data_IF_166352478407
#
_entry.id   IF_166352478407
#
_cell.length_a   1.000
_cell.length_b   1.000
_cell.length_c   1.000
_cell.angle_alpha   90.00
_cell.angle_beta   90.00
_cell.angle_gamma   90.00
#
_symmetry.space_group_name_H-M   'P 1'
#
loop_
_entity.id
_entity.type
_entity.pdbx_description
1 polymer ?
#
# COMPACT_ATOMS: atom_id res chain seq x y z
N UNK A 1 -37.36 -88.39 -14.65
CA UNK A 1 -37.69 -87.75 -15.37
C UNK A 1 -38.01 -86.34 -14.74
N UNK A 2 -37.51 -85.22 -15.40
CA UNK A 2 -38.10 -83.94 -14.45
C UNK A 2 -39.01 -83.35 -15.36
N UNK A 3 -40.49 -83.50 -14.82
CA UNK A 3 -41.80 -83.36 -15.83
C UNK A 3 -41.21 -81.83 -16.55
N UNK A 4 -42.18 -81.74 -17.87
CA UNK A 4 -41.70 -80.88 -18.90
C UNK A 4 -42.39 -79.58 -18.07
N UNK A 5 -43.35 -79.46 -16.87
CA UNK A 5 -43.47 -78.00 -16.85
C UNK A 5 -42.61 -77.64 -15.69
N UNK A 6 -41.91 -78.55 -14.93
CA UNK A 6 -41.16 -77.87 -14.13
C UNK A 6 -39.95 -77.42 -14.96
N UNK A 7 -39.56 -77.63 -16.17
CA UNK A 7 -38.19 -77.11 -17.07
C UNK A 7 -39.07 -76.18 -18.08
N UNK A 8 -40.38 -75.50 -17.94
CA UNK A 8 -40.92 -74.38 -18.68
C UNK A 8 -41.09 -73.62 -17.63
N UNK A 9 -41.19 -74.08 -15.91
CA UNK A 9 -40.88 -73.19 -15.17
C UNK A 9 -39.73 -72.93 -14.63
N UNK A 10 -38.59 -73.51 -14.88
CA UNK A 10 -37.16 -72.96 -14.91
C UNK A 10 -36.81 -72.34 -15.72
N UNK A 11 -37.14 -72.49 -16.73
CA UNK A 11 -36.87 -71.54 -18.12
C UNK A 11 -37.27 -70.07 -17.36
N UNK A 12 -38.60 -70.10 -17.49
CA UNK A 12 -39.53 -68.90 -16.88
C UNK A 12 -38.50 -68.00 -15.90
N UNK A 13 -38.06 -68.73 -14.85
CA UNK A 13 -37.35 -68.32 -13.74
C UNK A 13 -36.22 -67.91 -14.23
N UNK A 14 -35.43 -68.35 -14.96
CA UNK A 14 -33.65 -67.96 -16.09
C UNK A 14 -34.01 -66.78 -16.45
N UNK A 15 -35.03 -66.57 -17.44
CA UNK A 15 -35.50 -65.53 -18.24
C UNK A 15 -35.84 -64.18 -17.44
N UNK A 16 -36.53 -64.42 -16.20
CA UNK A 16 -37.06 -63.24 -15.26
C UNK A 16 -35.95 -62.76 -14.58
N UNK A 17 -34.69 -63.56 -14.24
CA UNK A 17 -33.56 -63.26 -13.35
C UNK A 17 -33.22 -62.44 -14.43
N UNK A 18 -32.79 -62.92 -15.68
CA UNK A 18 -31.59 -62.24 -16.28
C UNK A 18 -32.39 -61.12 -17.11
N UNK A 19 -33.54 -59.97 -16.77
CA UNK A 19 -34.47 -59.36 -17.34
C UNK A 19 -34.37 -58.37 -16.07
N UNK A 20 -34.43 -58.96 -15.01
CA UNK A 20 -33.66 -58.13 -13.64
C UNK A 20 -32.18 -57.60 -13.38
N UNK A 21 -31.76 -58.63 -13.83
CA UNK A 21 -30.19 -58.21 -13.78
C UNK A 21 -30.33 -56.78 -14.89
N UNK A 22 -30.53 -57.43 -16.41
CA UNK A 22 -30.53 -55.94 -17.45
C UNK A 22 -30.62 -55.09 -16.74
N UNK A 23 -32.29 -54.59 -16.58
CA UNK A 23 -32.91 -53.78 -15.86
C UNK A 23 -32.39 -52.85 -14.70
N UNK A 24 -31.77 -53.80 -13.60
CA UNK A 24 -30.52 -53.26 -12.66
C UNK A 24 -29.33 -52.68 -12.78
N UNK A 25 -28.74 -53.13 -14.13
CA UNK A 25 -27.54 -53.27 -15.13
C UNK A 25 -27.65 -51.70 -15.35
N UNK A 26 -28.30 -51.24 -16.23
CA UNK A 26 -28.90 -50.51 -16.79
C UNK A 26 -29.25 -48.98 -16.29
N UNK A 27 -29.29 -49.06 -15.32
CA UNK A 27 -29.15 -48.09 -14.23
C UNK A 27 -27.91 -46.97 -14.27
N UNK A 28 -27.23 -45.71 -13.65
CA UNK A 28 -26.24 -45.57 -13.74
C UNK A 28 -26.75 -43.78 -12.57
N UNK A 29 -25.89 -43.66 -11.87
CA UNK A 29 -25.76 -42.12 -11.10
C UNK A 29 -24.66 -41.31 -11.20
N UNK A 30 -25.52 -39.83 -11.47
CA UNK A 30 -24.16 -38.83 -11.56
C UNK A 30 -24.14 -38.31 -10.75
N UNK A 31 -22.99 -37.74 -9.64
CA UNK A 31 -22.60 -36.86 -8.77
C UNK A 31 -22.85 -35.71 -9.41
N UNK A 32 -23.49 -34.18 -8.44
CA UNK A 32 -23.93 -32.86 -8.68
C UNK A 32 -22.62 -32.20 -9.52
N UNK A 33 -21.85 -32.63 -8.79
CA UNK A 33 -20.23 -32.09 -9.31
C UNK A 33 -19.49 -32.23 -10.49
N UNK A 34 -20.25 -33.81 -11.25
CA UNK A 34 -19.95 -34.01 -12.31
C UNK A 34 -20.84 -34.72 -13.30
N UNK A 35 -20.13 -34.98 -14.71
CA UNK A 35 -21.16 -35.15 -16.26
C UNK A 35 -20.68 -36.64 -16.60
N UNK A 36 -21.46 -37.31 -17.00
CA UNK A 36 -21.25 -38.39 -16.80
C UNK A 36 -21.44 -38.51 -18.48
N UNK A 37 -20.19 -38.49 -19.72
CA UNK A 37 -19.95 -38.86 -20.45
C UNK A 37 -20.55 -40.49 -20.92
N UNK A 38 -21.74 -40.61 -22.07
CA UNK A 38 -21.52 -42.03 -22.19
C UNK A 38 -21.08 -42.13 -23.60
N UNK A 39 -20.97 -43.07 -23.42
CA UNK A 39 -19.97 -43.60 -25.09
C UNK A 39 -20.53 -45.02 -25.58
N UNK A 40 -21.02 -45.37 -26.46
CA UNK A 40 -21.33 -46.38 -27.43
C UNK A 40 -20.17 -47.10 -28.36
N UNK A 41 -19.70 -47.98 -28.06
CA UNK A 41 -18.67 -48.62 -28.74
C UNK A 41 -17.44 -47.75 -29.11
N UNK A 42 -17.44 -46.74 -28.11
CA UNK A 42 -16.02 -46.03 -28.01
C UNK A 42 -16.37 -44.48 -28.78
N UNK A 43 -17.94 -44.51 -29.26
CA UNK A 43 -18.21 -43.27 -29.73
C UNK A 43 -19.01 -42.40 -28.98
N UNK A 44 -18.91 -41.09 -28.54
CA UNK A 44 -19.62 -40.25 -27.96
C UNK A 44 -20.93 -39.79 -28.71
N UNK A 45 -22.03 -40.35 -27.99
CA UNK A 45 -23.35 -40.45 -27.75
C UNK A 45 -24.06 -39.00 -26.94
N UNK A 46 -23.98 -38.71 -25.82
CA UNK A 46 -24.07 -37.63 -24.95
C UNK A 46 -23.61 -37.51 -23.97
N UNK A 47 -24.17 -36.41 -23.29
CA UNK A 47 -23.20 -35.89 -21.76
C UNK A 47 -24.95 -36.37 -20.88
N UNK A 48 -24.49 -36.79 -19.95
CA UNK A 48 -25.23 -37.15 -18.58
C UNK A 48 -25.61 -35.72 -17.52
N UNK A 49 -26.67 -35.29 -17.50
CA UNK A 49 -26.95 -34.77 -16.21
C UNK A 49 -26.83 -35.32 -15.15
N UNK A 50 -26.37 -34.27 -13.77
CA UNK A 50 -26.54 -35.15 -12.29
C UNK A 50 -27.64 -36.10 -12.35
N UNK A 51 -27.95 -36.43 -11.55
CA UNK A 51 -28.87 -37.59 -11.19
C UNK A 51 -28.83 -39.35 -11.84
N UNK A 52 -29.89 -39.70 -11.57
CA UNK A 52 -29.72 -40.86 -11.79
C UNK A 52 -30.44 -40.88 -13.57
N UNK A 53 -29.58 -42.09 -13.98
CA UNK A 53 -29.44 -41.77 -15.58
C UNK A 53 -29.82 -43.19 -16.16
N UNK A 54 -30.10 -43.60 -17.41
CA UNK A 54 -29.96 -45.04 -17.74
C UNK A 54 -28.70 -45.21 -19.08
N UNK A 55 -28.27 -46.27 -19.05
CA UNK A 55 -27.48 -46.54 -20.28
C UNK A 55 -28.03 -48.48 -20.68
N UNK A 56 -27.09 -48.43 -22.11
CA UNK A 56 -27.55 -49.78 -22.51
C UNK A 56 -26.37 -50.56 -21.96
N UNK A 57 -26.60 -51.66 -21.53
CA UNK A 57 -25.82 -52.47 -20.72
C UNK A 57 -24.74 -53.27 -21.57
N UNK A 58 -23.83 -53.92 -21.33
CA UNK A 58 -22.66 -54.50 -22.07
C UNK A 58 -22.27 -53.55 -23.68
N UNK A 59 -23.42 -52.46 -23.91
CA UNK A 59 -23.29 -51.71 -25.08
C UNK A 59 -22.06 -50.23 -24.45
N UNK A 60 -22.96 -49.80 -23.70
CA UNK A 60 -22.36 -48.41 -23.44
C UNK A 60 -21.70 -48.26 -22.21
N UNK A 61 -20.83 -47.38 -22.35
CA UNK A 61 -19.81 -47.09 -20.86
C UNK A 61 -19.68 -46.10 -20.64
N UNK A 62 -19.75 -45.45 -19.26
CA UNK A 62 -19.75 -43.98 -18.68
C UNK A 62 -18.64 -43.77 -17.86
N UNK A 63 -18.62 -42.86 -18.52
CA UNK A 63 -16.80 -41.73 -17.63
C UNK A 63 -17.49 -40.58 -17.34
N UNK A 64 -16.95 -40.59 -16.09
CA UNK A 64 -17.48 -39.38 -15.35
C UNK A 64 -16.33 -38.73 -15.53
N UNK A 65 -16.88 -36.93 -15.42
CA UNK A 65 -15.92 -36.05 -15.62
C UNK A 65 -16.50 -34.63 -14.67
N UNK A 66 -15.21 -34.39 -13.54
CA UNK A 66 -15.87 -33.29 -12.55
C UNK A 66 -15.98 -32.39 -13.33
N UNK A 67 -16.71 -31.22 -13.11
CA UNK A 67 -16.80 -29.88 -12.99
C UNK A 67 -16.49 -28.66 -12.39
N UNK A 68 -16.42 -29.78 -10.98
CA UNK A 68 -16.06 -28.64 -9.98
C UNK A 68 -14.82 -27.90 -10.28
N UNK A 69 -14.00 -27.29 -9.31
CA UNK A 69 -12.64 -26.22 -9.15
C UNK A 69 -11.92 -27.18 -9.00
N UNK A 70 -10.72 -27.12 -10.14
CA UNK A 70 -9.54 -27.98 -9.65
C UNK A 70 -8.61 -26.82 -9.53
N UNK A 71 -7.25 -26.98 -8.40
CA UNK A 71 -6.02 -26.38 -8.19
C UNK A 71 -5.19 -27.11 -8.75
N UNK A 72 -4.48 -26.11 -9.75
CA UNK A 72 -2.98 -26.82 -9.87
C UNK A 72 -1.81 -25.76 -9.79
N UNK A 73 -0.76 -26.33 -9.17
CA UNK A 73 0.31 -25.62 -8.46
C UNK A 73 1.49 -25.73 -9.17
N UNK A 74 2.28 -24.33 -9.86
CA UNK A 74 3.60 -24.84 -10.32
C UNK A 74 4.22 -24.45 -9.45
N UNK A 75 4.87 -25.33 -9.03
CA UNK A 75 5.96 -25.38 -7.59
C UNK A 75 7.45 -24.14 -8.01
N UNK A 76 7.70 -24.48 -8.97
CA UNK A 76 9.53 -23.79 -9.32
C UNK A 76 9.26 -23.29 -11.37
N UNK A 77 8.00 -22.24 -11.17
CA UNK A 77 8.48 -21.98 -12.70
C UNK A 77 9.34 -21.40 -13.06
N UNK A 78 10.59 -21.26 -13.31
CA UNK A 78 11.93 -20.47 -13.69
C UNK A 78 11.18 -19.85 -15.01
N UNK A 79 11.50 -18.36 -14.78
CA UNK A 79 11.49 -17.52 -15.43
C UNK A 79 12.72 -16.15 -15.19
N UNK A 80 12.85 -15.45 -15.96
CA UNK A 80 13.84 -14.29 -16.31
C UNK A 80 12.95 -12.63 -16.36
N UNK A 81 13.76 -12.05 -15.62
CA UNK A 81 13.08 -10.78 -15.59
C UNK A 81 13.29 -9.79 -16.40
N UNK A 82 12.57 -8.82 -16.94
CA UNK A 82 13.17 -7.75 -17.76
C UNK A 82 14.84 -7.69 -17.88
N UNK A 83 15.25 -7.27 -16.38
CA UNK A 83 16.68 -6.58 -16.36
C UNK A 83 17.56 -8.32 -16.24
N UNK A 84 16.86 -9.56 -16.62
CA UNK A 84 18.00 -10.58 -17.00
C UNK A 84 18.12 -11.22 -16.13
N UNK A 85 17.18 -11.15 -14.50
CA UNK A 85 17.31 -12.06 -13.53
C UNK A 85 16.99 -12.94 -13.24
N UNK A 86 17.14 -14.40 -13.51
CA UNK A 86 17.01 -15.86 -12.71
C UNK A 86 15.64 -15.61 -11.39
N UNK A 87 14.68 -16.23 -11.77
CA UNK A 87 13.79 -15.98 -10.91
C UNK A 87 12.74 -17.41 -10.76
N UNK A 88 12.29 -17.96 -9.47
CA UNK A 88 11.78 -18.99 -9.21
C UNK A 88 9.83 -18.49 -8.77
N UNK A 89 9.54 -18.86 -9.47
CA UNK A 89 7.64 -18.34 -9.41
C UNK A 89 6.67 -19.71 -8.48
N UNK A 90 5.94 -19.18 -8.04
CA UNK A 90 4.83 -20.37 -7.27
C UNK A 90 3.60 -19.95 -8.00
N UNK A 91 2.86 -20.56 -8.76
CA UNK A 91 1.91 -20.13 -9.50
C UNK A 91 1.27 -20.79 -9.16
N UNK A 92 -0.27 -20.41 -8.95
CA UNK A 92 -1.20 -21.13 -8.88
C UNK A 92 -2.31 -21.04 -9.73
N UNK A 93 -3.17 -22.19 -10.40
CA UNK A 93 -3.96 -22.09 -12.08
C UNK A 93 -5.29 -22.29 -11.27
N UNK A 94 -6.39 -21.98 -10.68
CA UNK A 94 -7.84 -22.36 -10.43
C UNK A 94 -8.42 -22.36 -11.71
N UNK A 95 -8.94 -23.91 -12.19
CA UNK A 95 -9.53 -24.00 -13.04
C UNK A 95 -11.03 -24.47 -13.02
N UNK A 96 -11.67 -24.72 -14.51
CA UNK A 96 -12.93 -25.69 -14.02
C UNK A 96 -13.43 -26.34 -15.79
N UNK A 97 -14.13 -27.66 -15.90
CA UNK A 97 -14.66 -27.84 -17.07
C UNK A 97 -15.54 -27.24 -17.24
N UNK A 98 -16.45 -25.74 -17.67
CA UNK A 98 -17.79 -25.93 -17.83
C UNK A 98 -18.89 -27.14 -18.30
N UNK A 99 -20.03 -27.45 -17.95
CA UNK A 99 -20.76 -28.07 -18.15
C UNK A 99 -21.10 -28.55 -19.50
N UNK A 100 -20.94 -27.57 -20.14
CA UNK A 100 -21.57 -27.44 -21.99
C UNK A 100 -19.96 -28.00 -22.47
N UNK A 101 -19.23 -27.84 -22.05
CA UNK A 101 -17.55 -28.16 -22.90
C UNK A 101 -16.97 -29.49 -22.22
N UNK A 102 -17.74 -30.53 -21.62
CA UNK A 102 -16.97 -31.78 -21.00
C UNK A 102 -17.25 -32.40 -22.26
N UNK A 103 -18.56 -32.57 -23.17
CA UNK A 103 -17.80 -33.58 -24.76
C UNK A 103 -16.97 -32.96 -25.69
N UNK A 104 -16.61 -31.84 -25.48
CA UNK A 104 -15.52 -31.63 -26.86
C UNK A 104 -14.29 -31.91 -25.48
N UNK A 105 -14.16 -31.76 -24.44
CA UNK A 105 -12.82 -32.23 -23.34
C UNK A 105 -12.40 -33.48 -23.74
N UNK A 106 -13.73 -34.65 -23.72
CA UNK A 106 -13.80 -35.72 -23.36
C UNK A 106 -13.27 -36.26 -25.12
N UNK A 107 -13.64 -35.69 -25.86
CA UNK A 107 -13.59 -36.10 -27.38
C UNK A 107 -11.91 -35.86 -27.76
N UNK A 108 -11.72 -34.76 -27.30
CA UNK A 108 -9.88 -34.25 -27.67
C UNK A 108 -8.67 -34.43 -26.51
N UNK A 109 -9.19 -34.90 -25.13
CA UNK A 109 -7.94 -34.99 -24.57
C UNK A 109 -8.48 -36.05 -23.65
N UNK A 110 -9.69 -37.12 -23.30
CA UNK A 110 -10.06 -38.07 -22.89
C UNK A 110 -10.41 -37.89 -21.24
N UNK A 111 -9.05 -37.16 -21.13
CA UNK A 111 -9.62 -36.89 -19.46
C UNK A 111 -8.38 -35.15 -18.83
N UNK A 112 -9.49 -34.88 -17.72
CA UNK A 112 -9.00 -33.93 -16.96
C UNK A 112 -7.60 -33.56 -16.77
N UNK A 113 -6.88 -34.80 -16.76
CA UNK A 113 -5.63 -35.01 -16.39
C UNK A 113 -4.75 -34.69 -17.52
N UNK A 114 -5.02 -35.39 -18.41
CA UNK A 114 -4.29 -35.10 -19.90
C UNK A 114 -5.04 -33.81 -20.56
N UNK A 115 -6.21 -32.64 -20.46
CA UNK A 115 -5.81 -31.83 -21.00
C UNK A 115 -5.02 -30.87 -19.52
N UNK A 116 -5.09 -30.90 -18.44
CA UNK A 116 -4.09 -30.12 -17.61
C UNK A 116 -2.63 -30.45 -18.08
N UNK A 117 -2.45 -31.82 -18.16
CA UNK A 117 -0.86 -31.50 -18.81
C UNK A 117 -0.98 -30.94 -20.77
N UNK A 118 -1.34 -31.19 -21.29
CA UNK A 118 -1.59 -30.68 -22.45
C UNK A 118 -2.03 -28.85 -22.60
N UNK A 119 -2.51 -28.57 -21.88
CA UNK A 119 -3.27 -26.76 -22.33
C UNK A 119 -2.33 -26.08 -21.14
N UNK A 120 -3.07 -26.74 -19.30
CA UNK A 120 -2.49 -25.18 -18.61
C UNK A 120 -0.89 -25.62 -18.41
N UNK A 121 -0.37 -26.69 -18.40
CA UNK A 121 0.81 -27.21 -18.34
C UNK A 121 1.90 -26.13 -18.98
N UNK A 122 1.55 -26.32 -20.43
CA UNK A 122 1.97 -26.06 -22.02
C UNK A 122 2.00 -24.27 -21.53
N UNK A 123 1.04 -24.30 -22.05
CA UNK A 123 0.46 -22.44 -22.00
C UNK A 123 0.71 -21.70 -20.94
N UNK A 124 0.34 -22.48 -19.70
CA UNK A 124 0.67 -21.13 -18.45
C UNK A 124 1.89 -20.20 -18.33
N UNK A 125 3.40 -21.22 -18.20
CA UNK A 125 4.43 -21.54 -18.09
C UNK A 125 4.64 -20.22 -19.02
N UNK A 126 4.57 -20.34 -20.10
CA UNK A 126 4.51 -19.52 -21.81
C UNK A 126 3.82 -18.11 -21.36
N UNK A 127 2.73 -17.74 -20.79
CA UNK A 127 2.23 -16.83 -20.75
C UNK A 127 2.66 -15.95 -19.02
N UNK A 128 2.76 -16.83 -18.53
CA UNK A 128 3.53 -16.62 -16.91
C UNK A 128 5.16 -15.58 -17.34
N UNK A 129 5.73 -16.65 -18.24
CA UNK A 129 7.06 -16.11 -18.49
C UNK A 129 7.30 -14.58 -19.61
N UNK A 130 6.15 -14.74 -20.31
CA UNK A 130 5.91 -13.60 -21.09
C UNK A 130 5.42 -12.04 -20.39
N UNK A 131 4.77 -12.22 -19.46
CA UNK A 131 4.85 -11.03 -18.87
C UNK A 131 5.46 -11.06 -17.83
N UNK A 132 6.19 -11.83 -17.26
CA UNK A 132 7.40 -11.80 -15.85
C UNK A 132 8.21 -11.03 -16.34
N UNK A 133 8.10 -11.56 -17.76
CA UNK A 133 9.78 -10.60 -19.00
C UNK A 133 9.49 -9.40 -19.32
N UNK A 134 8.42 -9.05 -18.33
CA UNK A 134 8.52 -7.31 -18.62
C UNK A 134 8.22 -6.48 -17.49
N UNK A 135 8.18 -6.87 -16.62
CA UNK A 135 8.72 -6.54 -14.91
C UNK A 135 10.31 -6.47 -14.67
N UNK A 136 10.63 -5.64 -14.08
CA UNK A 136 12.37 -5.61 -13.39
C UNK A 136 12.10 -6.41 -12.36
N UNK A 137 13.03 -7.13 -11.65
CA UNK A 137 12.95 -7.90 -10.74
C UNK A 137 12.28 -6.87 -9.64
N UNK A 138 13.15 -5.63 -8.97
CA UNK A 138 12.75 -4.75 -8.37
C UNK A 138 11.08 -4.38 -8.09
N UNK A 139 10.49 -4.15 -9.43
CA UNK A 139 9.09 -4.18 -9.72
C UNK A 139 8.00 -5.23 -9.44
N UNK A 140 8.83 -6.47 -9.96
CA UNK A 140 7.97 -7.70 -9.39
C UNK A 140 7.74 -8.19 -7.89
N UNK A 141 8.52 -7.03 -7.39
CA UNK A 141 8.52 -7.97 -5.74
C UNK A 141 7.62 -6.45 -5.06
N UNK A 142 7.95 -5.18 -5.82
CA UNK A 142 7.11 -4.13 -5.08
C UNK A 142 5.95 -4.17 -5.86
N UNK A 143 5.46 -4.16 -7.13
CA UNK A 143 4.03 -4.55 -7.51
C UNK A 143 3.88 -5.55 -7.57
N UNK A 144 3.36 -6.08 -6.93
CA UNK A 144 3.57 -7.65 -6.73
C UNK A 144 1.70 -8.09 -7.30
N UNK A 145 0.89 -6.83 -7.00
CA UNK A 145 -0.55 -7.54 -6.62
C UNK A 145 -0.78 -6.63 -8.59
N UNK A 146 -0.14 -5.99 -9.09
CA UNK A 146 -0.35 -5.47 -10.89
C UNK A 146 0.44 -6.84 -11.39
N UNK A 147 1.46 -7.35 -11.09
CA UNK A 147 2.05 -8.53 -11.93
C UNK A 147 1.17 -9.56 -12.05
N UNK A 148 0.44 -10.17 -10.84
CA UNK A 148 -0.48 -10.93 -10.34
C UNK A 148 -1.72 -10.38 -11.37
N UNK A 149 -2.36 -9.91 -11.40
CA UNK A 149 -3.57 -9.07 -12.69
C UNK A 149 -3.13 -9.54 -13.93
N UNK A 150 -1.80 -8.74 -14.25
CA UNK A 150 -1.20 -9.26 -15.73
C UNK A 150 -1.06 -10.05 -16.07
N UNK A 151 -0.52 -11.45 -15.37
CA UNK A 151 0.15 -13.31 -15.27
C UNK A 151 -1.76 -13.16 -15.09
N UNK A 152 -2.32 -13.28 -14.70
CA UNK A 152 -4.10 -13.69 -14.55
C UNK A 152 -5.02 -13.43 -15.88
N UNK A 153 -4.68 -11.82 -16.74
CA UNK A 153 -5.33 -11.93 -17.60
C UNK A 153 -4.48 -12.41 -19.14
N UNK A 154 -3.26 -12.47 -18.66
CA UNK A 154 -2.18 -12.94 -19.60
C UNK A 154 -2.63 -14.71 -19.83
N UNK A 155 -3.02 -15.20 -18.78
CA UNK A 155 -3.30 -17.10 -18.77
C UNK A 155 -4.44 -17.92 -19.19
N UNK A 156 -5.69 -16.17 -18.48
CA UNK A 156 -6.93 -16.28 -19.30
C UNK A 156 -7.06 -16.41 -21.00
N UNK A 157 -6.43 -15.23 -21.48
CA UNK A 157 -6.29 -14.83 -22.82
C UNK A 157 -5.33 -16.25 -23.46
N UNK A 158 -4.89 -16.59 -23.12
CA UNK A 158 -3.88 -17.99 -23.63
C UNK A 158 -4.76 -19.46 -23.46
N UNK A 159 -5.35 -18.94 -22.48
CA UNK A 159 -6.54 -20.41 -22.33
C UNK A 159 -7.73 -20.08 -23.62
N UNK A 160 -8.00 -19.22 -24.12
CA UNK A 160 -8.91 -18.65 -25.18
C UNK A 160 -9.16 -19.52 -26.25
N UNK A 161 -10.18 -20.53 -26.42
CA UNK A 161 -10.60 -21.56 -27.12
C UNK A 161 -10.09 -23.05 -27.21
N UNK A 162 -9.61 -23.37 -25.07
CA UNK A 162 -9.58 -24.31 -24.89
C UNK A 162 -11.07 -25.03 -24.15
N UNK A 163 -11.42 -26.07 -23.57
CA UNK A 163 -12.61 -26.60 -22.82
C UNK A 163 -12.57 -26.30 -21.62
N UNK A 164 -11.74 -25.50 -21.17
CA UNK A 164 -11.93 -24.96 -20.08
C UNK A 164 -11.76 -23.83 -19.27
N UNK A 165 -12.69 -23.34 -18.15
CA UNK A 165 -12.57 -22.02 -17.87
C UNK A 165 -11.74 -21.39 -16.69
N UNK A 166 -10.86 -20.65 -16.81
CA UNK A 166 -9.65 -20.37 -15.20
C UNK A 166 -10.84 -19.63 -14.89
N UNK A 167 -11.11 -19.57 -13.52
CA UNK A 167 -11.64 -18.99 -12.48
C UNK A 167 -10.70 -18.21 -12.14
N UNK A 168 -9.45 -18.29 -11.58
CA UNK A 168 -7.95 -17.20 -11.59
C UNK A 168 -6.52 -17.97 -11.15
N UNK A 169 -5.97 -16.81 -11.28
CA UNK A 169 -4.79 -17.17 -11.27
C UNK A 169 -3.58 -16.48 -10.54
N UNK A 170 -2.75 -17.26 -9.59
CA UNK A 170 -2.56 -16.02 -8.15
C UNK A 170 -0.50 -16.74 -8.50
N UNK A 171 0.06 -15.52 -8.27
CA UNK A 171 1.26 -15.87 -7.75
C UNK A 171 1.52 -15.24 -6.66
N UNK A 172 1.73 -17.02 -5.84
CA UNK A 172 1.89 -17.04 -4.32
C UNK A 172 3.52 -16.99 -4.02
N UNK A 173 4.11 -16.88 -5.06
CA UNK A 173 5.58 -16.35 -4.72
C UNK A 173 6.74 -16.13 -5.74
N UNK A 174 7.27 -14.87 -5.82
CA UNK A 174 8.29 -14.47 -6.87
C UNK A 174 9.65 -14.65 -5.83
N UNK A 175 10.82 -15.56 -5.80
CA UNK A 175 11.89 -15.99 -5.21
C UNK A 175 12.73 -15.35 -6.38
N UNK A 176 14.02 -15.12 -5.96
CA UNK A 176 14.97 -14.93 -6.88
C UNK A 176 16.61 -15.29 -6.15
N UNK A 177 17.73 -15.50 -6.54
CA UNK A 177 19.27 -15.73 -5.67
C UNK A 177 19.04 -15.21 -4.52
N UNK A 178 19.48 -15.87 -3.60
CA UNK A 178 19.77 -14.98 -2.06
C UNK A 178 21.31 -14.30 -2.76
N UNK A 179 22.15 -13.69 -3.42
CA UNK A 179 23.28 -13.34 -3.64
C UNK A 179 22.53 -11.83 -4.13
N UNK A 180 21.04 -11.82 -5.31
CA UNK A 180 20.81 -11.08 -5.91
C UNK A 180 19.71 -10.26 -4.65
N UNK A 181 18.73 -10.88 -3.92
CA UNK A 181 18.25 -10.34 -2.75
C UNK A 181 19.02 -9.36 -2.13
N UNK A 182 20.26 -9.99 -1.51
CA UNK A 182 20.98 -9.37 -0.83
C UNK A 182 21.81 -7.93 -1.15
N UNK A 183 21.81 -7.85 -2.56
CA UNK A 183 22.23 -6.98 -3.55
C UNK A 183 21.44 -6.29 -3.58
N UNK A 184 20.30 -6.12 -3.88
CA UNK A 184 18.85 -5.22 -3.56
C UNK A 184 18.62 -4.62 -2.25
N UNK A 185 18.66 -5.42 -1.35
CA UNK A 185 18.70 -4.75 0.04
C UNK A 185 19.75 -4.21 0.53
N UNK A 186 20.75 -3.81 -0.37
CA UNK A 186 21.97 -3.53 -0.16
C UNK A 186 21.84 -1.84 -1.15
N UNK A 187 21.21 -2.42 -2.10
CA UNK A 187 20.99 -0.84 -2.92
C UNK A 187 20.05 -0.19 -2.68
N UNK A 188 18.69 -0.97 -1.68
CA UNK A 188 17.64 -0.34 -0.66
C UNK A 188 18.23 0.86 -0.04
N UNK A 189 18.87 -0.01 0.83
CA UNK A 189 19.71 0.70 1.84
C UNK A 189 20.14 2.09 1.77
N UNK A 190 21.13 1.97 0.65
CA UNK A 190 22.11 2.93 -0.03
C UNK A 190 21.22 4.29 -0.60
N UNK A 191 19.89 3.68 -1.12
CA UNK A 191 19.13 4.79 -1.57
C UNK A 191 18.24 5.54 -0.50
N UNK A 192 17.91 4.41 0.34
CA UNK A 192 17.16 5.53 1.99
C UNK A 192 18.15 5.92 2.62
N UNK A 193 19.67 5.66 2.49
CA UNK A 193 20.57 6.58 3.47
C UNK A 193 20.70 7.53 2.37
N UNK A 194 21.27 8.13 0.96
CA UNK A 194 21.09 9.11 0.02
C UNK A 194 19.74 9.67 0.48
N UNK A 195 18.43 9.16 0.35
CA UNK A 195 17.22 9.98 0.77
C UNK A 195 17.04 10.88 2.37
N UNK A 196 17.63 10.28 3.03
CA UNK A 196 17.83 10.45 4.57
C UNK A 196 19.08 11.82 4.45
N UNK A 197 20.46 11.42 3.63
CA UNK A 197 21.34 12.38 3.52
C UNK A 197 20.52 13.76 3.19
N UNK A 198 20.00 13.73 2.04
CA UNK A 198 19.47 14.60 1.40
C UNK A 198 18.52 15.50 2.49
N UNK A 199 17.54 14.83 2.82
CA UNK A 199 16.47 15.15 3.89
C UNK A 199 17.28 16.12 4.93
N UNK A 200 18.11 15.83 5.56
CA UNK A 200 19.07 16.44 6.40
C UNK A 200 19.51 17.27 5.81
N UNK A 201 19.53 17.51 5.28
CA UNK A 201 20.94 18.44 4.41
C UNK A 201 19.68 19.71 4.17
N UNK A 202 18.99 19.44 3.67
CA UNK A 202 17.60 20.09 3.20
C UNK A 202 17.18 20.70 4.63
N UNK A 203 16.65 20.25 5.97
CA UNK A 203 16.45 20.67 7.30
C UNK A 203 17.56 21.68 7.85
N UNK A 204 19.06 20.95 7.54
CA UNK A 204 19.92 22.09 8.23
C UNK A 204 20.15 23.52 7.06
N UNK A 205 19.82 23.30 6.01
CA UNK A 205 19.76 24.47 5.21
C UNK A 205 18.44 25.14 5.71
N UNK A 206 17.30 24.86 6.01
CA UNK A 206 16.07 25.29 6.72
C UNK A 206 16.47 26.09 7.86
N UNK A 207 17.08 25.42 9.04
CA UNK A 207 17.40 26.02 10.31
C UNK A 207 18.39 26.95 10.16
N UNK A 208 19.40 26.99 9.17
CA UNK A 208 20.78 27.46 8.89
C UNK A 208 19.73 29.15 8.44
N UNK A 209 18.83 29.04 7.52
CA UNK A 209 17.93 30.08 7.10
C UNK A 209 16.93 30.51 8.46
N UNK A 210 16.46 30.17 9.04
CA UNK A 210 16.43 30.41 10.18
C UNK A 210 16.47 31.30 11.46
N UNK A 211 17.93 30.57 11.60
CA UNK A 211 18.33 31.38 12.78
C UNK A 211 19.31 32.87 11.77
N UNK A 212 19.44 32.61 10.82
CA UNK A 212 19.62 34.10 9.44
C UNK A 212 18.75 35.04 9.86
N UNK A 213 17.10 34.26 9.46
CA UNK A 213 15.80 35.70 9.85
C UNK A 213 16.24 35.96 11.27
N UNK A 214 16.25 35.28 12.16
CA UNK A 214 16.22 35.42 13.98
C UNK A 214 17.19 36.36 14.10
N UNK A 215 18.15 36.37 13.69
CA UNK A 215 19.49 37.07 14.17
C UNK A 215 19.04 38.63 13.73
N UNK A 216 18.63 38.20 12.21
CA UNK A 216 18.16 39.83 12.06
C UNK A 216 17.23 40.61 12.29
N UNK A 217 15.93 39.98 13.06
CA UNK A 217 14.88 39.85 13.69
C UNK A 217 15.42 40.93 14.86
N UNK A 218 16.01 39.63 15.83
CA UNK A 218 16.97 40.63 17.06
C UNK A 218 17.70 41.79 16.74
N UNK A 219 18.83 41.97 15.76
CA UNK A 219 19.03 43.07 15.00
C UNK A 219 18.42 44.28 14.98
N UNK A 220 17.60 44.02 14.50
CA UNK A 220 16.04 45.06 14.25
C UNK A 220 15.55 45.21 14.99
N UNK A 221 15.36 44.24 15.83
CA UNK A 221 14.85 44.97 17.26
C UNK A 221 15.49 45.44 18.03
N UNK A 222 16.69 45.44 18.19
CA UNK A 222 17.77 46.24 19.16
C UNK A 222 17.92 47.31 18.63
N UNK A 223 17.96 47.60 17.17
CA UNK A 223 18.20 49.06 16.42
C UNK A 223 16.99 49.41 16.88
N UNK A 224 15.55 48.86 17.20
CA UNK A 224 14.35 49.83 17.37
C UNK A 224 14.31 50.73 18.53
N UNK A 225 14.95 49.62 19.51
CA UNK A 225 14.65 49.89 20.75
C UNK A 225 16.16 51.13 21.31
N UNK A 226 17.28 51.04 20.62
CA UNK A 226 17.99 51.83 20.63
C UNK A 226 17.44 53.15 20.49
N UNK A 227 17.21 53.11 19.24
CA UNK A 227 16.51 54.35 18.32
C UNK A 227 14.82 55.00 19.43
N UNK A 228 14.39 54.25 19.97
CA UNK A 228 13.41 54.92 20.98
C UNK A 228 13.54 55.19 21.85
N UNK A 229 15.23 54.75 22.87
CA UNK A 229 15.75 54.94 23.96
C UNK A 229 16.39 56.40 23.74
N UNK A 230 17.03 56.73 22.49
CA UNK A 230 17.41 58.20 21.83
C UNK A 230 16.56 58.91 21.84
N UNK A 231 15.38 58.78 21.15
CA UNK A 231 14.29 59.87 20.96
C UNK A 231 13.70 59.79 22.39
N UNK A 232 13.53 59.07 23.66
CA UNK A 232 13.09 59.67 24.69
C UNK A 232 14.20 60.11 25.46
N UNK A 233 15.27 59.75 25.26
CA UNK A 233 16.13 61.05 26.21
C UNK A 233 16.61 62.11 25.29
N UNK A 234 16.32 62.41 24.40
CA UNK A 234 16.18 63.43 23.57
C UNK A 234 14.71 64.04 23.65
N UNK A 235 14.05 63.60 23.75
CA UNK A 235 12.15 64.14 24.53
C UNK A 235 12.38 64.63 26.17
N UNK A 236 13.23 63.73 26.56
CA UNK A 236 13.19 64.16 28.18
C UNK A 236 13.78 65.43 28.36
N UNK A 237 15.00 65.56 27.65
CA UNK A 237 16.37 66.65 27.51
C UNK A 237 15.42 67.82 27.02
N UNK A 238 14.75 67.73 25.62
CA UNK A 238 13.85 68.80 25.40
C UNK A 238 12.73 69.61 26.70
N UNK A 239 12.04 68.57 27.09
CA UNK A 239 11.18 68.75 28.11
C UNK A 239 11.50 68.99 29.47
N UNK A 240 13.14 69.05 29.85
CA UNK A 240 13.79 69.48 30.89
C UNK A 240 14.19 71.10 30.44
N UNK A 241 14.54 71.00 29.27
CA UNK A 241 15.50 72.36 28.78
C UNK A 241 13.89 73.36 29.03
N UNK A 242 13.29 72.89 28.33
CA UNK A 242 11.92 73.62 28.05
C UNK A 242 11.13 74.53 29.51
N UNK A 243 11.45 73.25 30.58
CA UNK A 243 11.08 73.55 31.77
C UNK A 243 11.93 74.36 32.54
N UNK A 244 13.38 74.07 32.41
CA UNK A 244 14.42 75.36 33.09
C UNK A 244 14.22 76.48 32.55
N UNK A 245 13.49 76.59 31.24
CA UNK A 245 13.84 78.19 30.61
C UNK A 245 12.38 78.81 31.27
N UNK A 246 11.47 77.79 31.11
CA UNK A 246 9.95 78.19 31.76
C UNK A 246 10.29 79.09 33.14
N UNK A 247 11.04 78.00 34.05
CA UNK A 247 11.01 78.25 35.62
C UNK A 247 12.33 79.75 35.70
N UNK A 248 13.01 79.75 34.87
CA UNK A 248 14.05 80.84 34.60
C UNK A 248 13.43 82.14 34.18
N UNK A 249 12.32 82.23 33.14
CA UNK A 249 11.36 83.28 33.02
C UNK A 249 10.56 83.89 34.04
N UNK A 250 10.26 82.62 34.67
CA UNK A 250 9.47 83.13 36.05
C UNK A 250 10.06 83.53 36.90
N UNK A 251 11.23 83.14 37.65
CA UNK A 251 12.28 83.78 38.45
C UNK A 251 12.80 85.01 37.91
N UNK A 252 12.92 85.01 36.68
CA UNK A 252 13.26 86.70 35.90
C UNK A 252 12.06 87.69 36.02
N UNK A 253 10.78 87.28 36.04
CA UNK A 253 9.28 87.92 35.94
C UNK A 253 9.49 88.45 37.68
N UNK A 254 9.86 87.97 38.48
CA UNK A 254 9.52 88.03 39.82
C UNK A 254 10.89 88.21 40.70
N UNK A 255 11.62 88.63 41.31
CA UNK A 255 12.29 89.07 41.74
C UNK A 255 12.47 88.11 43.29
N UNK A 256 11.11 88.46 43.75
CA UNK A 256 10.30 88.04 45.11
C UNK A 256 10.19 86.45 45.16
N UNK A 257 10.61 85.75 44.05
CA UNK A 257 10.52 84.39 44.22
C UNK A 257 11.80 83.78 44.15
N UNK A 258 12.73 84.51 43.86
CA UNK A 258 13.91 83.95 44.51
C UNK A 258 14.52 83.81 46.04
N UNK A 259 14.16 84.92 46.64
CA UNK A 259 14.10 85.16 48.26
C UNK A 259 12.97 83.61 48.74
N UNK A 260 12.00 83.82 48.57
CA UNK A 260 10.83 82.25 48.97
C UNK A 260 11.39 81.24 48.53
N UNK A 261 12.11 80.77 47.91
CA UNK A 261 13.10 79.49 47.26
C UNK A 261 14.21 79.34 48.07
N UNK A 262 15.02 80.22 48.16
CA UNK A 262 15.90 80.53 49.43
C UNK A 262 15.44 79.83 50.97
N UNK A 263 14.54 80.84 51.36
CA UNK A 263 13.79 80.29 52.53
C UNK A 263 12.92 79.06 52.71
N UNK A 264 12.71 78.34 51.60
CA UNK A 264 12.15 77.19 51.82
C UNK A 264 13.16 75.55 51.80
N UNK A 265 14.40 76.14 50.71
CA UNK A 265 15.49 75.20 51.12
C UNK A 265 16.49 75.47 51.73
N UNK A 266 16.36 76.17 52.57
CA UNK A 266 17.11 76.17 53.61
C UNK A 266 16.59 75.64 54.97
N UNK A 267 17.84 74.91 55.45
CA UNK A 267 17.57 73.86 56.72
C UNK A 267 17.66 74.86 57.96
N UNK A 268 17.51 75.66 58.01
CA UNK A 268 17.80 76.71 59.20
C UNK A 268 18.97 76.63 60.09
N UNK A 269 19.82 76.14 59.38
CA UNK A 269 21.47 75.70 60.07
C UNK A 269 21.95 76.88 59.46
N UNK A 270 22.83 77.66 60.52
CA UNK A 270 23.82 79.16 60.30
C UNK A 270 25.22 78.62 60.27
N UNK A 271 26.31 78.88 58.75
CA UNK A 271 27.82 78.60 58.66
C UNK A 271 27.93 78.59 60.45
N UNK A 272 28.74 77.06 60.98
CA UNK A 272 29.72 77.99 62.53
C UNK A 272 30.98 78.22 62.03
N UNK A 273 31.41 78.77 60.98
CA UNK A 273 32.28 79.51 61.11
C UNK A 273 32.80 80.27 60.54
N UNK A 274 32.14 81.60 60.85
CA UNK A 274 32.63 83.26 60.00
C UNK A 274 33.45 84.07 60.06
N UNK A 275 34.23 85.08 59.02
CA UNK A 275 35.58 85.74 59.56
C UNK A 275 34.61 87.13 59.96
N UNK A 276 34.94 87.67 60.56
CA UNK A 276 34.91 88.95 61.40
C UNK A 276 34.77 90.02 60.73
N UNK A 277 33.35 90.29 59.76
CA UNK A 277 32.81 91.44 59.12
C UNK A 277 32.56 91.68 57.84
N UNK A 278 31.88 90.15 57.45
CA UNK A 278 31.16 89.49 56.29
C UNK A 278 29.67 90.24 56.26
N UNK A 279 29.05 90.32 54.84
CA UNK A 279 27.06 90.77 55.80
C UNK A 279 26.97 88.89 55.61
N UNK A 280 25.91 89.49 56.25
CA UNK A 280 24.98 88.68 56.24
C UNK A 280 24.04 88.23 54.70
N UNK A 281 24.11 87.15 54.94
CA UNK A 281 23.31 86.88 52.98
C UNK A 281 21.96 86.93 53.15
N UNK A 282 21.18 86.96 53.71
CA UNK A 282 20.01 87.47 53.13
C UNK A 282 18.86 87.92 53.75
N UNK A 283 19.52 89.13 54.84
CA UNK A 283 18.22 89.82 55.62
C UNK A 283 18.77 91.89 54.91
N UNK A 284 18.28 92.29 53.79
CA UNK A 284 18.86 93.55 53.92
C UNK A 284 17.18 94.30 54.35
N UNK A 285 17.09 94.29 55.65
CA UNK A 285 15.88 94.70 55.98
C UNK A 285 16.22 97.10 55.61
N UNK A 286 15.25 97.30 55.00
CA UNK A 286 14.86 99.15 54.89
C UNK A 286 13.86 98.71 56.41
#
# INVERSE_FOLDING_TARGET
>A
MIPRNAKLAAGAGVLFVLILMLAFSSWFQVDQGERGVVLRNGKLVRVSEPGLDFKTPFIDSVSTVSVRDHTFIFENLEAYSYDQQPATLRVSVTYRVPAEHVAELYAEYGTISNLQMRVLERKTPDAVKNVFGRYTAVRAIQERQKLGVDVNAAVLSAMDGAPVQIVGVQVEEVGFSKAYEHSIEQRMLAQVQIETTRQQKETAMITAEIQVVKAKAEADARRQQFTAEADGIRLRGEAEAASIRAKAEALAANTNLVSLNAVEKWDGVLPATQVPGAALPFIGIK
#
